data_IF_619356849666
#
_entry.id   IF_619356849666
#
_cell.length_a   1.000
_cell.length_b   1.000
_cell.length_c   1.000
_cell.angle_alpha   90.00
_cell.angle_beta   90.00
_cell.angle_gamma   90.00
#
_symmetry.space_group_name_H-M   'P 1'
#
loop_
_entity.id
_entity.type
_entity.pdbx_description
1 polymer ?
#
# COMPACT_ATOMS: atom_id res chain seq x y z
N UNK A 1 -22.17 3.17 20.03
CA UNK A 1 -21.40 3.14 18.98
C UNK A 1 -20.20 2.93 19.03
N UNK A 2 -19.28 2.25 20.01
CA UNK A 2 -17.80 2.77 20.18
C UNK A 2 -17.29 1.03 20.26
N UNK A 3 -18.34 0.14 21.20
CA UNK A 3 -18.19 -1.03 20.75
C UNK A 3 -17.83 -2.00 19.21
N UNK A 4 -17.90 -1.15 18.24
CA UNK A 4 -18.59 -1.62 17.10
C UNK A 4 -16.82 -1.15 16.41
N UNK A 5 -16.47 -0.46 16.64
CA UNK A 5 -15.23 0.53 16.59
C UNK A 5 -14.04 -0.72 16.56
N UNK A 6 -14.24 -0.61 18.04
CA UNK A 6 -13.39 -1.75 19.20
C UNK A 6 -13.22 -2.86 18.20
N UNK A 7 -14.33 -3.62 17.98
CA UNK A 7 -13.98 -5.01 17.47
C UNK A 7 -13.68 -5.29 15.97
N UNK A 8 -13.98 -4.19 15.29
CA UNK A 8 -13.49 -3.94 14.03
C UNK A 8 -12.15 -3.68 13.86
N UNK A 9 -11.04 -3.08 14.26
CA UNK A 9 -10.18 -2.91 15.00
C UNK A 9 -9.07 -4.30 15.39
N UNK A 10 -9.96 -4.75 16.77
CA UNK A 10 -9.07 -6.18 17.03
C UNK A 10 -9.53 -7.28 15.85
N UNK A 11 -10.55 -7.31 14.86
CA UNK A 11 -10.65 -8.31 13.76
C UNK A 11 -9.11 -8.12 12.79
N UNK A 12 -9.38 -6.94 12.26
CA UNK A 12 -8.43 -6.54 10.94
C UNK A 12 -7.29 -6.04 11.74
N UNK A 13 -6.80 -6.08 13.09
CA UNK A 13 -5.11 -6.49 13.59
C UNK A 13 -4.85 -7.99 13.75
N UNK A 14 -5.79 -8.64 14.19
CA UNK A 14 -6.00 -10.27 14.01
C UNK A 14 -5.72 -10.60 12.93
N UNK A 15 -6.37 -10.41 11.63
CA UNK A 15 -6.55 -10.48 10.32
C UNK A 15 -4.76 -10.09 10.03
N UNK A 16 -4.35 -8.73 9.93
CA UNK A 16 -2.83 -8.54 9.62
C UNK A 16 -1.56 -9.62 10.79
N UNK A 17 -2.00 -9.77 11.97
CA UNK A 17 -1.19 -10.87 12.22
C UNK A 17 -1.33 -12.14 11.72
N UNK A 18 -1.81 -12.81 11.44
CA UNK A 18 -2.60 -14.11 10.57
C UNK A 18 -1.54 -13.78 9.50
N UNK A 19 -2.52 -12.75 8.96
CA UNK A 19 -1.96 -12.74 7.44
C UNK A 19 -0.62 -12.19 7.27
N UNK A 20 0.34 -11.62 7.98
CA UNK A 20 1.59 -11.45 8.22
C UNK A 20 2.57 -12.97 8.50
N UNK A 21 2.12 -13.71 9.11
CA UNK A 21 2.10 -15.09 9.25
C UNK A 21 2.37 -15.73 7.88
N UNK A 22 1.36 -15.95 7.06
CA UNK A 22 0.88 -16.77 6.26
C UNK A 22 1.47 -16.46 5.03
N UNK A 23 1.30 -15.00 4.49
CA UNK A 23 1.23 -14.63 3.15
C UNK A 23 2.80 -14.03 3.57
N UNK A 24 3.25 -13.63 4.38
CA UNK A 24 5.04 -13.13 4.11
C UNK A 24 4.61 -11.28 4.46
N UNK A 25 6.13 -11.00 4.65
CA UNK A 25 5.97 -9.52 4.88
C UNK A 25 6.61 -8.79 3.53
N UNK A 26 6.09 -7.81 3.13
CA UNK A 26 6.71 -7.32 1.82
C UNK A 26 7.71 -6.29 2.08
N UNK A 27 7.77 -5.78 3.54
CA UNK A 27 9.05 -4.75 4.05
C UNK A 27 8.24 -5.25 6.16
N UNK A 28 9.39 -4.82 6.19
CA UNK A 28 8.99 -4.26 7.90
C UNK A 28 7.53 -4.39 8.30
N UNK A 29 6.93 -2.77 7.65
CA UNK A 29 6.14 -2.65 7.71
C UNK A 29 4.54 -2.59 7.19
N UNK A 30 5.44 -3.61 6.22
CA UNK A 30 3.63 -3.83 5.05
C UNK A 30 3.90 -5.29 5.06
N UNK A 31 2.46 -5.53 5.36
CA UNK A 31 2.32 -7.25 5.13
C UNK A 31 1.57 -7.45 4.05
N UNK A 32 1.43 -8.93 3.24
CA UNK A 32 0.22 -9.06 2.34
C UNK A 32 -0.94 -9.58 2.81
N UNK A 33 -2.01 -9.26 2.63
CA UNK A 33 -3.54 -10.10 2.75
C UNK A 33 -4.28 -10.46 1.75
N UNK A 34 -3.89 -11.57 1.32
CA UNK A 34 -4.12 -12.57 0.20
C UNK A 34 -3.66 -11.96 -0.73
N UNK A 35 -3.99 -11.97 -1.79
CA UNK A 35 -3.40 -11.66 -3.23
C UNK A 35 -3.67 -10.09 -3.20
N UNK A 36 -4.87 -9.54 -3.02
CA UNK A 36 -5.25 -8.01 -3.78
C UNK A 36 -5.04 -7.07 -2.81
N UNK A 37 -4.44 -7.38 -1.59
CA UNK A 37 -4.24 -6.34 -0.48
C UNK A 37 -3.11 -6.39 0.41
N UNK A 38 -2.48 -5.47 0.75
CA UNK A 38 -2.04 -5.22 1.69
C UNK A 38 -2.19 -4.26 3.26
N UNK A 39 -1.72 -4.76 4.19
CA UNK A 39 -1.67 -3.40 4.91
C UNK A 39 -0.62 -3.15 5.54
N UNK A 40 -0.40 -1.80 5.14
CA UNK A 40 0.58 -0.84 5.90
C UNK A 40 0.58 -0.81 7.31
N UNK A 41 1.24 -0.74 8.28
CA UNK A 41 1.75 -0.16 9.55
C UNK A 41 2.73 -0.72 10.98
N UNK A 42 2.71 -0.32 11.66
CA UNK A 42 2.15 1.04 11.97
C UNK A 42 2.60 2.37 11.12
N UNK A 43 1.56 2.98 10.80
CA UNK A 43 2.27 4.42 9.87
C UNK A 43 1.88 5.73 10.61
N UNK A 44 2.55 6.46 10.17
CA UNK A 44 2.75 8.27 10.95
C UNK A 44 1.48 8.61 10.41
N UNK A 45 1.11 10.03 11.00
CA UNK A 45 -0.43 10.46 10.33
C UNK A 45 0.13 10.94 9.28
N UNK A 46 1.39 11.75 8.35
CA UNK A 46 1.04 12.29 7.58
C UNK A 46 1.44 11.48 6.54
N UNK A 47 1.65 10.31 6.64
CA UNK A 47 1.71 8.96 5.71
C UNK A 47 0.28 8.52 4.90
N UNK A 48 -0.81 8.56 6.34
CA UNK A 48 -1.92 8.53 6.25
C UNK A 48 -2.38 10.02 5.26
N UNK A 49 -2.02 10.77 5.73
CA UNK A 49 -2.94 11.83 4.97
C UNK A 49 -2.40 11.70 3.49
N UNK A 50 -1.37 11.37 3.23
CA UNK A 50 -0.61 11.33 1.89
C UNK A 50 -1.45 10.34 0.95
N UNK A 51 -1.40 9.27 2.16
CA UNK A 51 -1.93 8.37 0.59
C UNK A 51 -3.84 8.66 0.46
N UNK A 52 -4.33 9.02 1.66
CA UNK A 52 -5.46 9.45 1.52
C UNK A 52 -5.82 10.62 0.11
N UNK A 53 -4.84 11.56 0.39
CA UNK A 53 -4.75 12.35 -0.76
C UNK A 53 -4.68 11.65 -1.90
N UNK A 54 -3.11 11.05 -2.50
CA UNK A 54 -2.93 10.62 -3.40
C UNK A 54 -4.41 9.78 -4.12
N UNK A 55 -5.05 8.64 -2.92
CA UNK A 55 -6.04 7.69 -3.42
C UNK A 55 -7.08 8.31 -3.70
N UNK A 56 -7.51 9.67 -3.79
CA UNK A 56 -8.30 10.39 -4.04
C UNK A 56 -8.02 11.32 -5.44
N UNK A 57 -6.76 11.06 -5.99
CA UNK A 57 -6.47 11.89 -6.73
C UNK A 57 -6.19 11.22 -8.20
N UNK A 58 -5.23 9.69 -7.91
CA UNK A 58 -4.85 9.12 -8.49
C UNK A 58 -5.59 7.97 -8.95
N UNK A 59 -5.10 7.00 -9.91
CA UNK A 59 -6.04 5.51 -9.77
C UNK A 59 -5.52 4.60 -8.45
N UNK A 60 -4.26 4.92 -8.31
CA UNK A 60 -3.21 3.89 -7.55
C UNK A 60 -2.32 4.72 -6.35
N UNK A 61 -2.42 4.44 -5.04
CA UNK A 61 -2.52 3.25 -4.74
C UNK A 61 -4.30 3.55 -3.72
N UNK A 62 -5.16 2.47 -3.76
CA UNK A 62 -6.72 2.55 -3.47
C UNK A 62 -6.74 2.17 -1.56
N UNK A 63 -6.91 3.05 -1.03
CA UNK A 63 -7.03 3.03 0.23
C UNK A 63 -8.61 1.69 0.38
N UNK A 64 -8.78 1.00 1.44
CA UNK A 64 -9.90 0.32 1.59
C UNK A 64 -10.31 0.89 3.42
N UNK A 65 -9.38 0.92 3.68
CA UNK A 65 -10.13 1.08 4.99
C UNK A 65 -8.74 1.37 6.07
N UNK A 66 -8.66 2.64 7.12
CA UNK A 66 -7.73 2.46 8.03
C UNK A 66 -8.57 1.95 9.65
N UNK A 67 -7.11 1.83 10.41
CA UNK A 67 -7.64 1.58 11.57
C UNK A 67 -6.79 1.83 12.53
N UNK A 68 -6.76 2.37 13.96
CA UNK A 68 -6.05 2.37 15.55
C UNK A 68 -5.74 0.78 15.85
N UNK A 69 -4.37 0.35 15.50
CA UNK A 69 -4.29 -0.55 15.97
C UNK A 69 -3.10 -0.43 16.98
N UNK A 70 -2.62 -1.49 18.19
CA UNK A 70 -1.48 -1.40 18.97
C UNK A 70 -0.21 -1.35 18.06
N UNK A 71 0.18 -0.10 18.71
CA UNK A 71 1.60 0.90 17.90
C UNK A 71 1.19 1.90 16.80
N UNK A 72 -0.35 2.00 16.55
CA UNK A 72 -0.55 3.22 15.76
C UNK A 72 -1.65 2.64 14.67
N UNK A 73 -1.23 3.85 13.72
CA UNK A 73 -1.85 3.57 12.54
C UNK A 73 -1.79 2.64 11.34
N UNK A 74 -2.52 1.90 10.68
CA UNK A 74 -2.40 0.98 10.18
C UNK A 74 -3.63 1.60 8.87
N UNK A 75 -3.07 0.90 7.60
CA UNK A 75 -3.68 1.61 6.40
C UNK A 75 -3.85 0.09 5.54
N UNK A 76 -5.12 -0.28 4.99
CA UNK A 76 -5.28 -1.95 4.01
C UNK A 76 -5.67 -0.89 2.43
N UNK A 77 -4.65 -1.59 1.74
CA UNK A 77 -4.77 -0.63 0.68
C UNK A 77 -5.00 -1.93 -0.10
N UNK A 78 -4.98 -1.93 -2.03
CA UNK A 78 -4.51 -2.85 -2.94
C UNK A 78 -3.56 -3.09 -3.07
N UNK A 79 -2.58 -4.35 -3.11
CA UNK A 79 -1.52 -4.89 -3.52
C UNK A 79 -1.43 -4.37 -5.00
N UNK A 80 -0.59 -3.10 -5.54
CA UNK A 80 -0.76 -3.67 -6.60
C UNK A 80 0.70 -4.21 -7.33
N UNK A 81 0.29 -5.06 -8.25
CA UNK A 81 1.03 -6.31 -8.51
C UNK A 81 2.31 -5.81 -9.88
N UNK A 82 3.44 -6.21 -9.35
CA UNK A 82 4.52 -5.78 -10.20
C UNK A 82 5.74 -6.07 -10.27
N UNK A 83 6.57 -5.87 -10.74
CA UNK A 83 8.62 -5.69 -10.40
C UNK A 83 8.55 -4.11 -10.13
N UNK A 84 9.51 -4.44 -9.05
CA UNK A 84 9.90 -2.69 -8.82
C UNK A 84 11.11 -2.34 -10.46
N UNK A 85 10.80 -0.50 -9.99
CA UNK A 85 11.73 -0.56 -11.30
C UNK A 85 12.80 -0.74 -11.72
N UNK A 86 13.46 -0.76 -10.14
CA UNK A 86 14.79 -0.65 -10.44
C UNK A 86 15.46 -2.43 -10.48
N UNK A 87 14.61 -3.21 -10.28
CA UNK A 87 14.77 -4.82 -10.96
C UNK A 87 14.81 -4.61 -12.60
N UNK A 88 13.65 -4.24 -13.26
CA UNK A 88 13.75 -4.43 -14.47
C UNK A 88 14.53 -3.19 -14.88
N UNK A 89 15.00 -2.82 -14.57
CA UNK A 89 16.09 -1.47 -14.72
C UNK A 89 17.34 -2.14 -15.37
N UNK A 90 17.42 -2.67 -14.19
CA UNK A 90 18.55 -3.90 -14.13
C UNK A 90 18.73 -5.03 -14.92
N UNK A 91 17.21 -5.19 -15.47
CA UNK A 91 17.53 -6.59 -16.68
C UNK A 91 17.47 -6.15 -18.16
N UNK A 92 18.05 -4.53 -17.88
CA UNK A 92 18.13 -4.43 -19.02
C UNK A 92 16.73 -4.42 -20.38
N UNK A 93 16.39 -2.82 -19.79
CA UNK A 93 14.95 -2.24 -20.78
C UNK A 93 15.43 -1.89 -22.39
N UNK A 94 14.89 -1.79 -23.10
CA UNK A 94 14.80 -1.40 -24.46
C UNK A 94 14.94 0.03 -24.52
N UNK A 95 15.74 0.77 -24.96
CA UNK A 95 15.53 2.57 -24.79
C UNK A 95 13.88 3.06 -25.35
N UNK A 96 13.14 2.35 -26.22
CA UNK A 96 11.88 2.85 -26.36
C UNK A 96 11.07 2.24 -25.29
N UNK A 97 11.63 1.18 -24.26
CA UNK A 97 10.74 0.76 -23.02
C UNK A 97 10.65 1.87 -21.76
N UNK A 98 12.00 2.27 -21.71
CA UNK A 98 12.80 3.11 -21.33
C UNK A 98 12.00 4.66 -21.30
N UNK A 99 11.91 4.91 -22.59
CA UNK A 99 11.22 6.01 -23.09
C UNK A 99 9.52 6.33 -22.44
N UNK A 100 8.96 5.44 -22.90
CA UNK A 100 7.85 5.16 -22.14
C UNK A 100 7.31 5.05 -21.15
N UNK A 101 8.08 4.67 -19.91
CA UNK A 101 8.42 4.63 -18.83
C UNK A 101 8.58 6.33 -18.03
N UNK A 102 9.58 7.34 -18.50
CA UNK A 102 9.88 8.05 -18.41
C UNK A 102 8.60 9.02 -18.60
N UNK A 103 7.99 9.06 -19.87
CA UNK A 103 6.66 9.68 -19.96
C UNK A 103 5.88 9.36 -19.10
N UNK A 104 5.65 7.64 -18.61
CA UNK A 104 4.27 7.60 -17.62
C UNK A 104 4.40 8.14 -16.08
N UNK A 105 6.13 8.33 -15.89
CA UNK A 105 6.35 9.00 -14.46
C UNK A 105 5.95 10.38 -14.80
N UNK A 106 6.42 11.24 -16.02
CA UNK A 106 5.88 12.69 -16.15
C UNK A 106 4.39 12.95 -16.08
N UNK A 107 3.72 11.71 -17.09
CA UNK A 107 1.94 12.16 -16.61
C UNK A 107 1.73 11.72 -15.23
N UNK A 108 2.14 11.13 -14.56
CA UNK A 108 1.68 10.75 -13.00
C UNK A 108 2.06 12.38 -12.17
N UNK A 109 3.36 12.51 -12.07
CA UNK A 109 3.61 14.09 -11.78
C UNK A 109 2.86 15.16 -12.00
N UNK A 110 2.40 14.93 -12.91
CA UNK A 110 1.40 16.33 -13.42
C UNK A 110 -0.17 16.55 -13.21
N UNK A 111 -0.27 14.90 -12.31
CA UNK A 111 -1.52 14.93 -11.79
C UNK A 111 -1.62 14.93 -9.92
N UNK A 112 -0.51 15.19 -9.42
CA UNK A 112 -0.40 14.98 -7.96
C UNK A 112 0.08 16.94 -7.53
#
# INVERSE_FOLDING_TARGET
>A
MMVLQDLKTIILHTQFRIARSIFGSLSPTVAKVGRKHVIKGPCQLPELEALLYISEHTTIPRVRCTYNGPGGIYIMMDHIQGTDLETLWMRGLKPGEKETILNDIAAILTQL
#
